data_IF_773422127520
#
_entry.id   IF_773422127520
#
_cell.length_a   1.000
_cell.length_b   1.000
_cell.length_c   1.000
_cell.angle_alpha   90.00
_cell.angle_beta   90.00
_cell.angle_gamma   90.00
#
_symmetry.space_group_name_H-M   'P 1'
#
loop_
_entity.id
_entity.type
_entity.pdbx_description
1 polymer ?
#
# COMPACT_ATOMS: atom_id res chain seq x y z
N UNK A 1 17.27 -3.95 -19.72
CA UNK A 1 15.92 -4.43 -19.37
C UNK A 1 16.20 -5.37 -18.88
N UNK A 2 15.49 -5.70 -17.95
CA UNK A 2 14.96 -6.80 -16.62
C UNK A 2 14.21 -7.83 -17.68
N UNK A 3 14.61 -8.83 -17.78
CA UNK A 3 13.63 -9.75 -18.65
C UNK A 3 12.51 -10.11 -17.47
N UNK A 4 11.51 -10.52 -17.17
CA UNK A 4 11.01 -10.85 -16.58
C UNK A 4 10.85 -12.03 -16.16
N UNK A 5 11.14 -12.30 -14.95
CA UNK A 5 11.17 -13.75 -13.96
C UNK A 5 9.62 -14.24 -14.33
N UNK A 6 10.00 -15.46 -14.87
CA UNK A 6 8.23 -16.39 -15.29
C UNK A 6 7.75 -17.05 -14.42
N UNK A 7 8.58 -17.03 -12.77
CA UNK A 7 8.07 -17.84 -11.55
C UNK A 7 7.49 -16.58 -10.86
N UNK A 8 7.67 -14.81 -11.22
CA UNK A 8 7.35 -13.85 -10.72
C UNK A 8 5.84 -13.07 -11.19
N UNK A 9 5.14 -12.75 -10.21
CA UNK A 9 3.46 -12.53 -10.77
C UNK A 9 3.67 -11.11 -10.01
N UNK A 10 3.32 -9.68 -11.05
CA UNK A 10 2.82 -8.53 -10.52
C UNK A 10 1.75 -8.40 -10.56
N UNK A 11 1.00 -7.37 -9.71
CA UNK A 11 0.13 -7.09 -9.60
C UNK A 11 -0.65 -5.70 -9.70
N UNK A 12 -1.27 -4.98 -11.04
CA UNK A 12 -1.18 -3.64 -11.16
C UNK A 12 -2.47 -3.09 -11.10
N UNK A 13 -3.14 -2.66 -10.67
CA UNK A 13 -4.36 -1.63 -10.78
C UNK A 13 -4.21 -0.30 -10.83
N UNK A 14 -5.08 0.14 -11.69
CA UNK A 14 -5.40 1.43 -12.11
C UNK A 14 -6.67 1.95 -11.30
N UNK A 15 -7.14 3.51 -10.76
CA UNK A 15 -8.08 3.31 -10.65
C UNK A 15 -8.68 5.47 -10.83
N UNK A 16 -9.29 5.67 -11.16
CA UNK A 16 -9.64 7.32 -11.38
C UNK A 16 -10.89 7.74 -10.39
N UNK A 17 -9.67 8.40 -9.21
CA UNK A 17 -10.58 9.06 -7.86
C UNK A 17 -10.95 10.66 -8.69
N UNK A 18 -12.24 10.89 -7.72
CA UNK A 18 -12.92 11.97 -7.85
C UNK A 18 -12.33 12.98 -6.93
N UNK A 19 -10.77 13.34 -6.84
CA UNK A 19 -10.23 14.12 -6.46
C UNK A 19 -9.24 14.62 -7.15
N UNK A 20 -8.39 15.97 -6.85
CA UNK A 20 -7.60 16.81 -7.51
C UNK A 20 -6.04 15.56 -7.29
N UNK A 21 -5.31 16.05 -7.67
CA UNK A 21 -3.91 14.78 -7.26
C UNK A 21 -3.22 15.57 -5.70
N UNK A 22 -3.23 16.93 -5.33
CA UNK A 22 -2.76 17.45 -4.06
C UNK A 22 -3.71 16.71 -3.28
N UNK A 23 -5.27 16.08 -2.97
CA UNK A 23 -5.50 15.36 -1.88
C UNK A 23 -5.17 13.86 -1.89
N UNK A 24 -5.04 13.25 -3.29
CA UNK A 24 -4.93 11.60 -3.58
C UNK A 24 -3.21 11.83 -3.36
N UNK A 25 -2.44 12.60 -3.15
CA UNK A 25 -1.27 12.44 -2.64
C UNK A 25 -1.46 12.55 -0.89
N UNK A 26 -2.23 13.77 -1.13
CA UNK A 26 -1.88 13.51 0.57
C UNK A 26 -2.70 12.10 1.80
N UNK A 27 -3.56 12.02 1.08
CA UNK A 27 -4.41 10.32 1.39
C UNK A 27 -3.47 9.16 1.94
N UNK A 28 -2.03 9.66 0.89
CA UNK A 28 -1.32 8.45 1.08
C UNK A 28 0.50 9.11 1.81
N UNK A 29 -0.27 10.12 2.01
CA UNK A 29 0.90 10.94 2.73
C UNK A 29 0.91 11.15 4.15
N UNK A 30 -0.06 11.76 4.76
CA UNK A 30 -0.94 12.36 5.92
C UNK A 30 -1.59 10.65 7.05
N UNK A 31 -0.29 10.82 8.02
CA UNK A 31 -1.04 9.94 9.04
C UNK A 31 -2.42 9.74 9.42
N UNK A 32 -3.12 11.21 9.91
CA UNK A 32 -4.85 11.09 9.75
C UNK A 32 -5.60 10.98 8.61
N UNK A 33 -5.38 10.69 7.37
CA UNK A 33 -6.12 10.36 6.11
C UNK A 33 -5.59 8.43 5.66
N UNK A 34 -4.09 8.31 5.92
CA UNK A 34 -3.78 7.05 6.09
C UNK A 34 -4.77 6.49 6.68
N UNK A 35 -4.55 6.51 7.91
CA UNK A 35 -6.03 6.01 9.33
C UNK A 35 -7.08 6.19 8.86
N UNK A 36 -7.83 6.76 7.79
CA UNK A 36 -8.98 6.39 7.41
C UNK A 36 -9.71 5.42 6.62
N UNK A 37 -8.38 4.95 5.82
CA UNK A 37 -8.69 3.40 4.65
C UNK A 37 -7.64 2.49 4.74
N UNK A 38 -6.23 2.49 5.47
CA UNK A 38 -5.52 1.61 5.45
C UNK A 38 -6.35 0.31 6.18
N UNK A 39 -6.22 -0.87 5.13
CA UNK A 39 -6.66 -2.29 5.64
C UNK A 39 -7.88 -2.27 4.71
N UNK A 40 -8.24 -4.14 4.75
CA UNK A 40 -9.51 -4.24 3.76
C UNK A 40 -10.67 -3.75 4.46
N UNK A 41 -11.51 -3.86 3.65
CA UNK A 41 -13.17 -4.17 3.77
C UNK A 41 -13.57 -4.56 5.99
N UNK A 42 -13.68 -3.63 6.67
CA UNK A 42 -14.29 -4.48 7.69
C UNK A 42 -12.91 -4.13 9.09
N UNK A 43 -11.16 -3.70 8.16
CA UNK A 43 -10.92 -3.25 8.81
C UNK A 43 -10.59 -2.15 9.50
N UNK A 44 -9.86 -1.59 10.40
CA UNK A 44 -9.39 -0.02 10.94
C UNK A 44 -7.55 -0.06 10.81
N UNK A 45 -7.58 1.44 10.93
CA UNK A 45 -5.88 1.22 10.76
C UNK A 45 -5.59 2.48 11.96
N UNK A 46 -5.23 1.93 13.29
CA UNK A 46 -5.12 2.30 14.51
C UNK A 46 -3.82 3.55 14.79
N UNK A 47 -2.27 2.79 13.98
CA UNK A 47 -1.78 3.36 13.79
C UNK A 47 -1.45 4.09 12.39
N UNK A 48 -0.92 5.07 12.39
CA UNK A 48 0.15 5.81 11.11
C UNK A 48 1.07 6.60 11.52
N UNK A 49 2.37 6.30 11.78
CA UNK A 49 3.89 7.27 11.93
C UNK A 49 3.95 7.20 10.65
N UNK A 50 3.98 8.29 10.08
CA UNK A 50 4.71 8.79 8.35
C UNK A 50 5.52 9.41 8.58
N UNK A 51 6.49 9.22 7.68
CA UNK A 51 8.22 9.70 7.19
C UNK A 51 8.61 9.53 5.89
N UNK A 52 7.48 10.14 5.43
CA UNK A 52 7.75 10.67 4.03
C UNK A 52 8.74 11.12 2.85
N UNK A 53 9.60 10.53 3.37
CA UNK A 53 10.96 11.16 2.43
C UNK A 53 11.84 10.52 1.61
N UNK A 54 12.76 10.33 1.05
CA UNK A 54 13.33 9.31 0.20
C UNK A 54 14.64 8.70 1.71
N UNK A 55 14.69 7.14 1.67
CA UNK A 55 15.32 6.81 2.96
C UNK A 55 13.98 6.67 4.05
N UNK A 56 13.07 7.37 4.21
CA UNK A 56 12.53 7.52 5.31
C UNK A 56 11.54 6.04 5.20
N UNK A 57 11.00 5.96 6.67
CA UNK A 57 10.26 4.38 6.77
C UNK A 57 9.06 4.99 7.78
N UNK A 58 7.77 4.55 6.90
CA UNK A 58 6.38 4.88 8.06
C UNK A 58 6.06 3.53 8.36
N UNK A 59 5.21 3.56 9.76
CA UNK A 59 4.68 2.29 10.31
C UNK A 59 3.35 2.44 9.90
N UNK A 60 2.20 1.21 9.68
CA UNK A 60 1.17 1.30 9.52
C UNK A 60 0.86 0.17 10.38
N UNK A 61 -0.47 0.17 10.94
CA UNK A 61 -0.85 -0.80 11.54
C UNK A 61 -2.40 -1.29 10.89
N UNK A 62 -3.10 -2.31 10.46
CA UNK A 62 -4.59 -2.89 10.41
C UNK A 62 -4.94 -3.70 11.70
N UNK A 63 -5.91 -3.25 11.82
CA UNK A 63 -6.88 -4.32 13.35
C UNK A 63 -7.88 -4.47 12.17
N UNK A 64 -7.79 -6.57 12.79
CA UNK A 64 -9.00 -6.87 12.24
C UNK A 64 -10.00 -6.79 13.15
N UNK A 65 -11.36 -7.19 12.32
CA UNK A 65 -12.53 -7.34 13.29
C UNK A 65 -12.70 -8.22 14.54
N UNK A 66 -11.44 -8.78 14.76
CA UNK A 66 -11.30 -9.93 16.18
C UNK A 66 -10.41 -9.33 16.62
N UNK A 67 -9.79 -7.97 16.50
CA UNK A 67 -8.99 -6.87 17.07
C UNK A 67 -7.57 -7.49 17.46
N UNK A 68 -7.12 -8.67 15.85
CA UNK A 68 -5.95 -8.50 15.78
C UNK A 68 -5.13 -7.46 15.14
N UNK A 69 -4.28 -7.17 15.30
CA UNK A 69 -3.49 -6.07 14.57
C UNK A 69 -2.09 -6.88 13.45
N UNK A 70 -2.20 -6.11 12.82
CA UNK A 70 -0.91 -6.22 11.57
C UNK A 70 -0.22 -4.93 10.98
N UNK A 71 1.35 -5.18 11.56
CA UNK A 71 2.35 -3.93 11.24
C UNK A 71 2.76 -3.92 9.92
N UNK A 72 3.10 -2.84 9.25
CA UNK A 72 3.53 -2.73 8.02
C UNK A 72 4.69 -1.41 8.30
N UNK A 73 5.79 -1.57 7.51
CA UNK A 73 6.56 -0.65 6.97
C UNK A 73 6.59 -0.56 5.76
N UNK A 74 6.55 1.00 5.47
CA UNK A 74 7.00 1.45 4.07
C UNK A 74 8.48 2.35 4.01
N UNK A 75 9.17 1.68 3.40
CA UNK A 75 10.39 2.27 3.45
C UNK A 75 10.59 3.08 1.44
N UNK A 76 10.66 4.38 1.78
CA UNK A 76 10.39 5.23 0.37
C UNK A 76 11.73 5.10 -0.62
N UNK A 77 11.89 4.53 -1.42
CA UNK A 77 12.93 5.07 -2.59
C UNK A 77 12.99 6.24 -3.54
N UNK A 78 11.44 6.17 -3.84
CA UNK A 78 11.40 7.91 -4.46
C UNK A 78 9.88 8.53 -3.65
N UNK A 79 10.05 9.79 -3.87
CA UNK A 79 9.24 10.35 -3.21
C UNK A 79 9.34 11.90 -4.06
N UNK A 80 8.56 11.86 -5.33
CA UNK A 80 7.75 13.02 -5.64
C UNK A 80 6.54 13.57 -5.95
N UNK A 81 6.69 14.73 -5.26
CA UNK A 81 5.22 15.39 -4.77
C UNK A 81 3.93 15.16 -5.75
N UNK A 82 2.86 14.26 -5.44
CA UNK A 82 1.95 14.33 -6.98
C UNK A 82 2.05 13.80 -7.55
N UNK A 83 3.34 13.17 -7.75
CA UNK A 83 3.69 12.46 -8.93
C UNK A 83 4.08 10.45 -9.05
N UNK A 84 4.77 10.25 -8.27
CA UNK A 84 5.56 9.09 -7.93
C UNK A 84 5.66 8.85 -6.35
N UNK A 85 5.35 8.14 -5.66
CA UNK A 85 5.75 7.37 -4.84
C UNK A 85 6.21 5.79 -4.79
N UNK A 86 7.68 5.34 -4.22
CA UNK A 86 8.10 4.31 -4.43
C UNK A 86 8.48 4.04 -3.32
N UNK A 87 7.99 2.58 -2.55
CA UNK A 87 8.89 1.92 -1.23
C UNK A 87 8.80 0.54 -0.94
N UNK A 88 8.87 0.00 -0.51
CA UNK A 88 9.12 -1.38 -0.32
C UNK A 88 7.86 -1.49 1.51
N UNK A 89 7.14 -2.56 1.28
CA UNK A 89 6.71 -2.92 2.36
C UNK A 89 7.35 -4.00 2.67
N UNK A 90 7.36 -3.88 4.10
CA UNK A 90 7.49 -5.61 4.76
C UNK A 90 6.53 -5.13 6.17
N UNK A 91 6.64 -6.55 6.64
CA UNK A 91 5.75 -6.84 7.55
C UNK A 91 6.82 -6.88 8.76
N UNK A 92 6.33 -6.00 10.10
CA UNK A 92 6.36 -5.72 11.22
C UNK A 92 5.81 -5.68 12.63
N UNK A 93 6.61 -5.65 13.38
CA UNK A 93 6.22 -5.40 14.92
C UNK A 93 5.66 -3.63 15.30
N UNK A 94 5.10 -3.74 16.35
CA UNK A 94 4.61 -2.72 16.83
C UNK A 94 6.06 -1.18 17.21
N UNK A 95 6.78 -2.28 17.34
CA UNK A 95 8.05 -1.34 17.30
C UNK A 95 8.67 -0.66 15.75
N UNK A 96 8.53 -1.45 14.80
CA UNK A 96 8.58 -1.50 13.19
C UNK A 96 10.07 -2.31 12.83
N UNK A 97 10.09 -3.08 14.12
CA UNK A 97 11.09 -4.26 13.53
C UNK A 97 10.84 -5.10 12.45
N UNK A 98 11.43 -5.49 11.34
CA UNK A 98 11.10 -6.78 10.46
C UNK A 98 10.35 -8.15 10.97
N UNK A 99 9.52 -8.72 10.71
CA UNK A 99 8.95 -9.79 11.17
C UNK A 99 8.98 -10.62 9.53
N UNK A 100 8.80 -11.84 9.71
CA UNK A 100 8.77 -12.90 8.51
C UNK A 100 7.43 -12.93 8.76
N UNK A 101 6.29 -13.11 7.19
CA UNK A 101 4.88 -12.98 7.54
C UNK A 101 4.58 -14.92 8.11
N UNK A 102 5.23 -15.59 8.13
CA UNK A 102 4.98 -16.95 9.22
C UNK A 102 5.21 -17.12 10.23
N UNK A 103 5.51 -16.00 11.03
CA UNK A 103 5.77 -15.58 12.40
C UNK A 103 4.48 -14.79 12.91
N UNK A 104 3.66 -14.10 11.93
CA UNK A 104 2.22 -13.33 12.42
C UNK A 104 1.33 -14.56 11.94
N UNK A 105 1.26 -15.62 11.27
CA UNK A 105 0.35 -16.48 10.97
C UNK A 105 -0.33 -16.47 10.00
N UNK A 106 0.66 -15.79 9.03
CA UNK A 106 0.13 -15.48 7.54
C UNK A 106 1.16 -16.75 6.86
N UNK A 107 0.22 -17.40 5.46
CA UNK A 107 1.43 -18.14 4.58
C UNK A 107 2.70 -17.85 4.31
N UNK A 108 3.36 -19.08 4.03
CA UNK A 108 4.93 -18.45 4.17
C UNK A 108 5.01 -18.42 2.55
N UNK A 109 4.22 -18.39 2.03
CA UNK A 109 4.35 -18.04 0.31
C UNK A 109 4.39 -16.36 0.43
N UNK A 110 3.47 -15.86 1.02
CA UNK A 110 4.05 -14.17 1.26
C UNK A 110 5.14 -13.42 1.46
N UNK A 111 5.36 -12.67 0.15
CA UNK A 111 6.80 -12.78 0.30
C UNK A 111 7.06 -11.22 1.69
N UNK A 112 8.51 -11.29 2.36
CA UNK A 112 9.08 -10.80 3.42
C UNK A 112 8.87 -9.33 3.21
N UNK A 113 9.32 -9.03 1.67
CA UNK A 113 9.57 -7.78 1.23
C UNK A 113 8.51 -7.71 -0.10
N UNK A 114 7.66 -6.81 -0.67
CA UNK A 114 7.24 -6.17 -1.53
C UNK A 114 6.87 -4.65 -2.05
N UNK A 115 7.63 -4.70 -3.17
CA UNK A 115 8.37 -3.04 -3.58
C UNK A 115 6.36 -2.54 -4.10
N UNK A 116 6.38 -1.07 -3.91
CA UNK A 116 5.66 -0.96 -4.21
C UNK A 116 5.70 0.55 -5.34
N UNK A 117 4.99 0.47 -6.33
CA UNK A 117 5.19 2.23 -7.03
C UNK A 117 3.81 2.31 -6.85
N UNK A 118 3.59 3.47 -6.86
CA UNK A 118 2.44 4.64 -7.64
C UNK A 118 2.50 5.48 -8.16
N UNK A 119 1.96 5.35 -8.63
CA UNK A 119 2.06 7.09 -9.66
C UNK A 119 0.63 7.85 -9.82
N UNK A 120 1.00 8.94 -9.79
CA UNK A 120 -0.57 9.78 -9.79
C UNK A 120 -0.58 10.67 -10.87
N UNK A 121 -1.44 10.62 -11.72
CA UNK A 121 -1.62 12.29 -12.80
C UNK A 121 -3.23 12.30 -12.89
N UNK A 122 -2.93 13.58 -13.16
CA UNK A 122 -3.96 14.10 -13.22
C UNK A 122 -4.97 13.77 -14.59
N UNK A 123 -6.30 13.65 -14.41
CA UNK A 123 -7.09 13.43 -15.85
C UNK A 123 -8.45 14.26 -15.58
N UNK A 124 -8.78 15.04 -16.77
CA UNK A 124 -9.56 16.12 -17.10
C UNK A 124 -9.66 16.91 -15.35
N UNK A 125 -10.38 17.41 -15.47
CA UNK A 125 -10.52 18.58 -14.25
C UNK A 125 -11.17 17.66 -12.46
N UNK A 126 -10.07 17.75 -12.03
CA UNK A 126 -10.15 17.86 -10.31
C UNK A 126 -10.52 16.31 -10.17
N UNK A 127 -9.93 15.12 -11.05
CA UNK A 127 -9.75 13.96 -11.48
C UNK A 127 -8.20 13.47 -10.95
N UNK A 128 -8.18 12.72 -10.43
CA UNK A 128 -6.28 11.81 -10.39
C UNK A 128 -6.88 10.50 -11.00
N UNK A 129 -5.81 9.79 -11.55
CA UNK A 129 -5.62 8.74 -11.92
C UNK A 129 -4.84 7.73 -11.03
N UNK A 130 -4.55 6.52 -10.36
CA UNK A 130 -3.58 6.25 -9.53
C UNK A 130 -3.15 4.84 -10.34
N UNK A 131 -2.04 4.86 -10.08
CA UNK A 131 -1.72 3.32 -10.36
C UNK A 131 -0.97 2.48 -9.19
N UNK A 132 -1.42 1.37 -8.89
CA UNK A 132 -0.47 0.85 -7.96
C UNK A 132 0.32 -0.18 -8.25
N UNK A 133 1.32 -0.53 -8.41
CA UNK A 133 2.22 -1.75 -9.11
C UNK A 133 2.90 -2.50 -7.77
N UNK A 134 2.27 -3.37 -7.52
CA UNK A 134 3.24 -4.29 -6.74
C UNK A 134 4.05 -5.48 -7.25
N UNK A 135 4.98 -5.37 -6.69
CA UNK A 135 6.07 -6.57 -7.63
C UNK A 135 6.60 -7.76 -6.98
N UNK A 136 6.41 -8.62 -7.55
CA UNK A 136 7.47 -10.00 -7.08
C UNK A 136 6.90 -11.02 -6.29
N UNK A 137 5.20 -11.39 -6.55
CA UNK A 137 4.37 -12.43 -6.26
C UNK A 137 5.29 -13.47 -6.62
N UNK A 138 4.80 -15.12 -5.77
CA UNK A 138 5.53 -16.05 -6.27
C UNK A 138 4.60 -16.77 -7.26
N UNK A 139 2.93 -16.49 -7.17
CA UNK A 139 2.24 -16.78 -8.22
C UNK A 139 1.14 -15.74 -8.06
N UNK A 140 0.57 -16.61 -9.29
CA UNK A 140 -0.71 -15.48 -9.62
C UNK A 140 -2.05 -15.57 -8.29
N UNK A 141 -2.04 -16.74 -7.52
CA UNK A 141 -2.88 -16.98 -6.68
C UNK A 141 -2.62 -15.74 -5.74
N UNK A 142 -1.33 -15.83 -5.25
CA UNK A 142 -1.01 -14.60 -4.32
C UNK A 142 -0.62 -13.34 -4.59
N UNK A 143 -0.67 -12.91 -5.75
CA UNK A 143 -0.90 -11.67 -6.95
C UNK A 143 -2.52 -11.65 -6.58
N UNK A 144 -3.25 -12.35 -6.96
CA UNK A 144 -4.73 -12.15 -7.09
C UNK A 144 -5.14 -11.87 -5.52
N UNK A 145 -5.07 -12.30 -4.48
CA UNK A 145 -4.93 -12.33 -2.78
C UNK A 145 -4.77 -10.81 -2.41
N UNK A 146 -3.47 -10.22 -2.95
CA UNK A 146 -3.30 -8.85 -2.87
C UNK A 146 -4.12 -8.01 -3.67
N UNK A 147 -4.33 -8.47 -5.03
CA UNK A 147 -5.04 -7.52 -6.02
C UNK A 147 -6.32 -7.31 -5.20
N UNK A 148 -7.27 -8.21 -4.41
CA UNK A 148 -8.51 -8.43 -4.22
C UNK A 148 -8.91 -7.40 -2.66
N UNK A 149 -7.83 -7.47 -1.81
CA UNK A 149 -7.49 -6.67 -1.00
C UNK A 149 -6.97 -5.19 -1.27
N UNK A 150 -6.56 -4.85 -1.83
CA UNK A 150 -5.90 -3.66 -2.31
C UNK A 150 -7.13 -2.49 -3.01
N UNK A 151 -7.83 -3.68 -3.64
CA UNK A 151 -9.32 -2.94 -4.38
C UNK A 151 -10.09 -2.39 -3.08
N UNK A 152 -10.29 -3.57 -1.93
CA UNK A 152 -11.40 -3.11 -1.04
C UNK A 152 -10.75 -1.73 -0.15
N UNK A 153 -9.25 -1.52 -0.05
CA UNK A 153 -8.62 -0.68 0.51
C UNK A 153 -8.89 0.65 -0.44
N UNK A 154 -8.79 0.85 -1.62
CA UNK A 154 -9.09 1.93 -2.74
C UNK A 154 -10.28 2.29 -2.75
N UNK A 155 -11.07 1.43 -2.30
CA UNK A 155 -12.47 1.72 -2.34
C UNK A 155 -13.01 2.51 -0.97
N UNK A 156 -12.13 1.83 -0.35
CA UNK A 156 -12.30 3.12 1.56
C UNK A 156 -11.44 4.38 0.99
N UNK A 157 -10.56 4.54 0.49
CA UNK A 157 -9.88 5.65 0.13
C UNK A 157 -10.84 6.26 -0.88
N UNK A 158 -11.69 5.80 -1.94
CA UNK A 158 -12.51 6.87 -2.44
C UNK A 158 -13.48 6.98 -1.79
N UNK A 159 -13.95 6.62 -0.76
CA UNK A 159 -15.30 6.86 0.32
C UNK A 159 -14.24 8.07 1.28
N UNK A 160 -12.87 7.60 1.65
CA UNK A 160 -12.48 9.04 2.51
C UNK A 160 -12.01 10.07 1.80
N UNK A 161 -12.35 10.39 0.56
CA UNK A 161 -11.90 11.58 -0.29
C UNK A 161 -13.30 12.40 -0.75
N UNK A 162 -14.83 11.84 -0.38
CA UNK A 162 -16.30 12.19 -0.52
C UNK A 162 -16.34 13.40 0.48
#
# INVERSE_FOLDING_TARGET
>A
MTSADPTRHDMVITRVFDAPVERVWQAWTDPEQVMRWWGPTGFTAPVARMDVREGGTSLVAMRSPQGQDLYNTWTYRTVEPGRRLEFVQRFADEAGNQRDPAELGLPAEIPREVPHTLTFTAVGDGRTELTVTEYGYPSEQIAGFSRAGMEQVLDKLADSLR
#
